data_IF_857433393591
#
_entry.id   IF_857433393591
#
_cell.length_a   1.000
_cell.length_b   1.000
_cell.length_c   1.000
_cell.angle_alpha   90.00
_cell.angle_beta   90.00
_cell.angle_gamma   90.00
#
_symmetry.space_group_name_H-M   'P 1'
#
loop_
_entity.id
_entity.type
_entity.pdbx_description
1 polymer ?
#
# COMPACT_ATOMS: atom_id res chain seq x y z
N UNK A 1 -6.21 16.43 5.60
CA UNK A 1 -6.69 14.99 5.78
C UNK A 1 -5.08 14.72 6.14
N UNK A 2 -4.60 14.04 7.28
CA UNK A 2 -3.24 13.40 7.23
C UNK A 2 -2.73 12.30 6.15
N UNK A 3 -1.90 12.24 5.51
CA UNK A 3 -1.60 11.56 4.47
C UNK A 3 -1.28 10.11 4.89
N UNK A 4 -1.43 8.91 4.16
CA UNK A 4 -1.23 7.55 4.39
C UNK A 4 0.32 7.20 4.15
N UNK A 5 0.96 6.36 4.66
CA UNK A 5 2.40 5.99 5.09
C UNK A 5 2.15 4.94 4.95
N UNK A 6 3.14 4.56 4.14
CA UNK A 6 3.50 2.89 3.68
C UNK A 6 5.44 2.80 3.63
N UNK A 7 5.38 1.84 4.77
CA UNK A 7 7.08 1.67 4.76
C UNK A 7 7.24 0.02 3.82
N UNK A 8 7.45 -0.14 3.00
CA UNK A 8 8.07 -1.37 2.36
C UNK A 8 9.34 -1.91 2.19
N UNK A 9 9.27 -3.21 2.19
CA UNK A 9 10.51 -4.27 2.01
C UNK A 9 10.76 -4.49 3.07
N UNK A 10 10.25 -4.71 3.99
CA UNK A 10 10.28 -4.51 5.53
C UNK A 10 11.16 -6.38 5.37
N UNK A 11 11.68 -6.45 6.50
CA UNK A 11 12.75 -8.10 6.39
C UNK A 11 13.07 -8.62 7.82
N UNK A 12 12.78 -7.60 8.97
CA UNK A 12 12.72 -7.88 10.27
C UNK A 12 11.93 -7.35 11.24
N UNK A 13 11.03 -7.53 12.33
CA UNK A 13 10.06 -7.41 13.36
C UNK A 13 10.78 -6.15 13.55
N UNK A 14 12.28 -5.85 13.98
CA UNK A 14 12.62 -4.62 14.58
C UNK A 14 12.17 -3.49 13.54
N UNK A 15 12.74 -3.33 12.25
CA UNK A 15 12.03 -2.42 11.31
C UNK A 15 10.99 -2.22 11.78
N UNK A 16 10.03 -3.40 11.43
CA UNK A 16 8.82 -3.26 11.47
C UNK A 16 7.73 -2.81 12.60
N UNK A 17 8.46 -2.72 13.82
CA UNK A 17 7.91 -2.39 15.19
C UNK A 17 8.60 -0.67 15.11
N UNK A 18 9.78 -0.20 14.38
CA UNK A 18 9.77 1.09 14.19
C UNK A 18 8.88 1.73 13.37
N UNK A 19 8.63 1.31 11.95
CA UNK A 19 7.32 1.67 11.76
C UNK A 19 6.14 1.62 12.36
N UNK A 20 6.08 0.71 12.78
CA UNK A 20 4.54 1.33 13.84
C UNK A 20 4.67 2.29 14.64
N UNK A 21 5.98 1.98 15.76
CA UNK A 21 5.48 3.05 16.62
C UNK A 21 5.80 4.69 16.05
N UNK A 22 6.23 5.10 14.86
CA UNK A 22 6.16 5.92 14.27
C UNK A 22 4.98 6.16 13.58
N UNK A 23 4.01 5.63 13.33
CA UNK A 23 2.69 5.66 12.96
C UNK A 23 2.72 5.56 11.77
N UNK A 24 3.14 4.59 10.87
CA UNK A 24 2.80 3.83 9.51
C UNK A 24 1.76 3.12 9.25
N UNK A 25 1.19 3.34 8.37
CA UNK A 25 -0.88 3.11 8.46
C UNK A 25 -0.58 1.55 7.38
N UNK A 26 0.58 1.60 6.89
CA UNK A 26 0.49 0.29 6.16
C UNK A 26 2.36 -0.23 6.04
N UNK A 27 2.01 -1.72 6.29
CA UNK A 27 3.61 -2.18 6.20
C UNK A 27 3.77 -2.99 5.33
N UNK A 28 4.81 -2.66 4.34
CA UNK A 28 5.27 -3.78 3.25
C UNK A 28 5.71 -5.26 3.28
N UNK A 29 5.48 -6.08 3.27
CA UNK A 29 6.73 -7.44 3.13
C UNK A 29 6.53 -7.98 1.97
N UNK A 30 8.23 -8.04 0.70
CA UNK A 30 7.92 -8.48 -0.23
C UNK A 30 8.16 -9.86 -0.28
N UNK A 31 7.34 -10.75 -1.05
CA UNK A 31 6.75 -12.21 -1.15
C UNK A 31 7.41 -12.69 -2.23
N UNK A 32 8.09 -11.69 -3.44
CA UNK A 32 8.42 -12.73 -4.88
C UNK A 32 9.64 -13.28 -4.18
N UNK A 33 10.05 -14.26 -4.73
CA UNK A 33 10.97 -15.13 -4.48
C UNK A 33 12.32 -14.32 -4.63
N UNK A 34 13.86 -14.91 -4.61
CA UNK A 34 15.15 -14.53 -4.88
C UNK A 34 15.35 -12.94 -5.11
N UNK A 35 14.38 -12.36 -4.42
CA UNK A 35 14.96 -10.86 -4.62
C UNK A 35 15.57 -10.44 -3.46
N UNK A 36 16.42 -9.07 -3.48
CA UNK A 36 16.99 -8.83 -2.54
C UNK A 36 16.47 -8.62 -1.12
N UNK A 37 14.97 -7.81 -1.37
CA UNK A 37 14.04 -7.71 -0.32
C UNK A 37 13.05 -8.33 0.10
N UNK A 38 13.68 -10.18 -0.19
CA UNK A 38 12.55 -11.19 -0.36
C UNK A 38 12.68 -11.08 1.23
N UNK A 39 10.93 -11.44 1.62
CA UNK A 39 10.86 -11.96 3.10
C UNK A 39 10.96 -12.62 3.28
N UNK A 40 11.27 -13.79 4.62
CA UNK A 40 11.21 -15.14 4.59
C UNK A 40 9.54 -15.23 5.39
N UNK A 41 8.56 -16.14 5.03
CA UNK A 41 7.28 -16.35 5.44
C UNK A 41 7.49 -16.59 6.98
N UNK A 42 8.06 -17.03 8.00
CA UNK A 42 7.70 -17.03 9.03
C UNK A 42 8.02 -15.22 9.42
N UNK A 43 9.12 -14.33 9.22
CA UNK A 43 9.33 -12.87 9.43
C UNK A 43 8.24 -12.47 9.15
N UNK A 44 7.58 -12.76 8.20
CA UNK A 44 6.01 -12.17 7.53
C UNK A 44 4.94 -12.29 8.32
N UNK A 45 4.70 -13.53 8.62
CA UNK A 45 4.07 -14.29 9.66
C UNK A 45 4.05 -13.45 11.54
N UNK A 46 5.36 -12.74 11.73
CA UNK A 46 5.96 -12.58 12.57
C UNK A 46 5.35 -10.97 12.83
N UNK A 47 5.43 -10.25 11.66
CA UNK A 47 5.32 -9.07 11.19
C UNK A 47 3.88 -8.95 11.20
N UNK A 48 3.04 -10.07 10.65
CA UNK A 48 1.71 -9.96 10.63
C UNK A 48 0.59 -9.56 12.24
N UNK A 49 1.93 -10.71 13.32
CA UNK A 49 1.46 -10.46 14.22
C UNK A 49 1.47 -9.22 15.00
N UNK A 50 2.25 -8.45 14.98
CA UNK A 50 2.88 -7.14 15.42
C UNK A 50 1.76 -6.28 14.73
N UNK A 51 1.36 -6.18 13.62
CA UNK A 51 0.41 -5.54 13.25
C UNK A 51 -0.79 -5.60 13.71
N UNK A 52 -1.21 -6.59 14.07
CA UNK A 52 -2.66 -7.14 14.38
C UNK A 52 -2.61 -6.23 15.94
N UNK A 53 -1.34 -7.07 16.47
CA UNK A 53 -1.27 -6.39 18.03
C UNK A 53 -1.13 -5.08 18.25
N UNK A 54 -0.64 -3.98 17.43
CA UNK A 54 -0.59 -2.94 17.36
C UNK A 54 -2.00 -2.18 17.53
N UNK A 55 -3.27 -2.85 16.13
CA UNK A 55 -4.64 -2.57 16.04
C UNK A 55 -5.34 -2.53 17.68
N UNK A 56 -4.85 -3.98 18.07
CA UNK A 56 -5.71 -4.42 19.18
C UNK A 56 -5.48 -3.23 20.44
N UNK A 57 -4.40 -3.02 20.69
CA UNK A 57 -3.53 -1.64 22.03
C UNK A 57 -4.50 -0.62 21.26
N UNK A 58 -4.48 -0.23 20.36
CA UNK A 58 -5.01 1.16 20.09
C UNK A 58 -6.44 0.74 19.94
N UNK A 59 -7.51 0.27 19.99
CA UNK A 59 -8.66 0.24 20.25
C UNK A 59 -9.08 0.19 19.08
N UNK A 60 -8.72 0.09 17.61
CA UNK A 60 -9.35 0.74 16.58
C UNK A 60 -10.82 -0.10 15.90
N UNK A 61 -11.50 1.02 15.49
CA UNK A 61 -12.67 0.58 15.15
C UNK A 61 -12.95 -0.97 14.13
N UNK A 62 -12.34 -0.92 13.43
CA UNK A 62 -12.06 -1.72 12.15
C UNK A 62 -10.81 -2.51 12.07
N UNK A 63 -10.91 -3.73 12.81
CA UNK A 63 -9.41 -4.28 12.87
C UNK A 63 -9.03 -5.21 11.96
N UNK A 64 -9.97 -5.35 10.59
CA UNK A 64 -9.83 -6.67 9.66
C UNK A 64 -10.26 -5.90 8.42
N UNK A 65 -9.97 -6.53 7.83
CA UNK A 65 -9.72 -5.94 6.58
C UNK A 65 -11.22 -6.48 5.91
N UNK A 66 -11.94 -7.24 5.90
CA UNK A 66 -13.46 -7.93 5.55
C UNK A 66 -14.42 -6.70 6.57
N UNK A 67 -13.85 -5.86 7.59
CA UNK A 67 -14.32 -5.17 8.47
C UNK A 67 -14.81 -3.70 7.46
N UNK A 68 -13.27 -3.68 6.75
CA UNK A 68 -13.08 -2.25 6.14
C UNK A 68 -14.07 -2.66 5.17
N UNK A 69 -14.16 -3.70 4.06
CA UNK A 69 -14.75 -3.75 3.18
C UNK A 69 -16.19 -3.79 2.94
N UNK A 70 -16.65 -4.64 4.40
CA UNK A 70 -18.14 -4.57 4.91
C UNK A 70 -18.84 -3.45 5.19
N UNK A 71 -17.66 -2.76 5.76
CA UNK A 71 -18.21 -1.36 5.91
C UNK A 71 -18.38 -0.28 4.39
N UNK A 72 -17.21 -0.11 3.61
CA UNK A 72 -17.57 0.27 2.73
C UNK A 72 -18.26 -0.04 1.88
N UNK A 73 -18.80 -1.31 1.35
CA UNK A 73 -19.66 -2.05 0.61
C UNK A 73 -21.43 -1.32 1.02
N UNK A 74 -21.59 -0.79 2.66
CA UNK A 74 -22.82 -0.60 2.83
C UNK A 74 -23.21 1.32 2.86
N UNK A 75 -21.71 1.64 2.46
CA UNK A 75 -22.02 3.14 2.00
C UNK A 75 -22.33 3.53 0.36
N UNK A 76 -23.23 4.55 0.45
CA UNK A 76 -23.54 4.88 -1.42
C UNK A 76 -23.00 5.96 -1.80
N UNK A 77 -21.85 4.70 -2.48
CA UNK A 77 -20.64 6.09 -3.16
C UNK A 77 -21.10 6.32 -4.75
N UNK A 78 -20.84 7.35 -4.81
CA UNK A 78 -21.40 8.39 -6.01
C UNK A 78 -20.03 8.27 -7.05
N UNK A 79 -18.51 8.49 -6.36
CA UNK A 79 -17.61 8.02 -7.73
C UNK A 79 -16.52 8.06 -7.00
N UNK A 80 -15.37 7.50 -7.74
CA UNK A 80 -14.17 6.85 -7.39
C UNK A 80 -13.59 7.82 -6.59
N UNK A 81 -13.74 8.83 -6.66
CA UNK A 81 -12.70 10.17 -5.60
C UNK A 81 -13.44 10.06 -4.40
N UNK A 82 -15.37 9.64 -4.20
CA UNK A 82 -15.33 9.40 -2.74
C UNK A 82 -15.15 8.19 -2.01
N UNK A 83 -14.96 6.93 -2.89
CA UNK A 83 -14.39 5.83 -3.01
C UNK A 83 -13.12 5.50 -2.17
N UNK A 84 -12.07 6.28 -2.78
CA UNK A 84 -10.23 6.39 -2.64
C UNK A 84 -10.48 7.90 -1.44
N UNK A 85 -11.36 8.15 -0.74
CA UNK A 85 -11.25 9.04 0.24
C UNK A 85 -11.71 8.41 1.24
N UNK A 86 -12.80 7.61 0.80
CA UNK A 86 -13.20 6.76 2.31
C UNK A 86 -12.40 5.29 2.67
N UNK A 87 -11.72 4.86 1.80
CA UNK A 87 -10.67 4.28 1.91
C UNK A 87 -9.20 4.44 2.92
N UNK A 88 -8.90 6.15 2.32
CA UNK A 88 -7.71 6.54 2.87
C UNK A 88 -8.12 7.15 4.42
N UNK A 89 -9.79 7.14 4.42
CA UNK A 89 -9.77 7.61 5.98
C UNK A 89 -9.52 6.13 6.72
N UNK A 90 -10.26 5.60 6.69
CA UNK A 90 -10.55 4.01 6.99
C UNK A 90 -8.95 3.29 7.35
N UNK A 91 -8.27 3.90 6.58
CA UNK A 91 -6.50 2.80 6.53
C UNK A 91 -5.73 3.68 7.19
N UNK A 92 -6.23 5.06 7.57
CA UNK A 92 -4.95 6.18 8.38
C UNK A 92 -6.02 6.08 9.89
N UNK A 93 -7.59 5.61 10.08
CA UNK A 93 -8.00 5.16 11.07
C UNK A 93 -7.75 4.15 11.66
N UNK A 94 -7.67 2.53 11.25
CA UNK A 94 -7.72 1.48 11.24
C UNK A 94 -6.24 1.18 11.74
N UNK A 95 -5.45 1.79 10.97
CA UNK A 95 -3.81 0.85 10.42
C UNK A 95 -3.43 0.62 12.11
N UNK A 96 -2.16 0.09 11.93
CA UNK A 96 -1.37 -0.67 10.43
C UNK A 96 -2.00 -2.07 9.95
N UNK A 97 -1.89 -1.80 8.63
CA UNK A 97 -1.87 -3.19 7.74
C UNK A 97 -0.63 -3.77 6.86
N UNK A 98 -0.89 -5.32 7.15
CA UNK A 98 0.34 -5.37 6.75
C UNK A 98 0.22 -5.79 5.28
N UNK A 99 1.03 -5.75 4.11
CA UNK A 99 0.91 -5.71 3.05
C UNK A 99 2.18 -6.59 2.46
N UNK A 100 1.14 -7.99 1.66
CA UNK A 100 2.46 -8.65 0.45
C UNK A 100 2.45 -8.20 -0.86
N UNK A 101 3.58 -7.97 -0.92
CA UNK A 101 3.92 -7.62 -2.58
C UNK A 101 3.99 -8.62 -3.60
N UNK A 102 3.70 -9.18 -4.68
CA UNK A 102 3.38 -9.70 -5.18
C UNK A 102 4.62 -9.23 -6.59
N UNK A 103 4.40 -10.09 -7.65
CA UNK A 103 4.65 -9.56 -9.12
C UNK A 103 4.66 -11.11 -9.76
N UNK A 104 3.84 -11.08 -11.12
CA UNK A 104 3.43 -11.74 -12.06
C UNK A 104 3.42 -13.40 -11.16
N UNK A 105 3.43 -13.42 -9.81
CA UNK A 105 3.02 -14.71 -9.35
C UNK A 105 1.55 -15.55 -9.83
N UNK A 106 1.95 -16.92 -9.75
CA UNK A 106 0.56 -17.59 -10.11
C UNK A 106 -0.30 -16.97 -8.59
N UNK A 107 -1.75 -16.75 -9.64
CA UNK A 107 -3.00 -16.60 -8.32
C UNK A 107 -2.92 -17.22 -7.61
N UNK A 108 -3.31 -18.78 -7.32
CA UNK A 108 -3.70 -19.19 -6.55
C UNK A 108 -2.17 -19.29 -5.36
N UNK A 109 -0.73 -19.35 -5.45
CA UNK A 109 -0.11 -18.95 -4.80
C UNK A 109 0.30 -17.61 -4.20
N UNK A 110 -0.55 -16.89 -4.81
CA UNK A 110 -0.39 -15.61 -4.35
C UNK A 110 -1.44 -15.62 -3.04
N UNK A 111 -2.71 -15.96 -3.12
CA UNK A 111 -3.64 -16.27 -2.01
C UNK A 111 -3.65 -16.99 -1.05
N UNK A 112 -2.60 -18.45 -1.18
CA UNK A 112 -1.98 -19.29 -0.17
C UNK A 112 -0.57 -18.92 0.89
N UNK A 113 -0.40 -18.16 0.08
CA UNK A 113 0.56 -17.47 0.75
C UNK A 113 -0.09 -16.05 1.39
N UNK A 114 -0.86 -15.26 1.44
CA UNK A 114 -1.55 -14.57 1.74
C UNK A 114 -2.25 -15.13 2.59
N UNK A 115 -2.96 -16.36 2.87
CA UNK A 115 -3.53 -16.50 4.04
C UNK A 115 -2.48 -17.42 5.01
N UNK A 116 -1.36 -18.17 4.19
CA UNK A 116 0.22 -18.36 5.30
C UNK A 116 0.51 -17.81 6.22
N UNK A 117 0.36 -16.61 5.89
CA UNK A 117 1.22 -15.30 6.72
C UNK A 117 0.45 -14.16 6.77
N UNK A 118 -0.98 -14.56 7.03
CA UNK A 118 -1.97 -13.72 7.49
C UNK A 118 -1.87 -12.14 7.38
N UNK A 119 -1.65 -12.49 5.78
CA UNK A 119 -1.28 -11.04 5.36
C UNK A 119 -2.90 -10.37 5.20
N UNK A 120 -3.08 -8.88 5.87
CA UNK A 120 -4.23 -7.69 5.60
C UNK A 120 -4.61 -7.77 3.83
N UNK A 121 -2.96 -7.46 2.97
CA UNK A 121 -3.55 -6.49 1.66
C UNK A 121 -2.90 -7.35 1.01
N UNK A 122 -3.02 -7.80 -1.07
CA UNK A 122 -2.59 -8.10 -1.46
C UNK A 122 -2.20 -7.30 -2.89
N UNK A 123 -0.84 -6.73 -2.77
CA UNK A 123 -0.37 -5.13 -3.70
C UNK A 123 -0.13 -6.64 -5.13
N UNK A 124 -0.73 -6.05 -6.17
CA UNK A 124 -0.05 -6.72 -7.52
C UNK A 124 0.89 -5.56 -7.55
N UNK A 125 2.14 -5.93 -8.27
CA UNK A 125 3.19 -5.09 -8.60
C UNK A 125 3.89 -5.30 -9.65
N UNK A 126 3.42 -6.29 -10.65
CA UNK A 126 3.56 -6.60 -11.86
C UNK A 126 2.59 -6.23 -13.06
N UNK A 127 2.70 -6.77 -13.97
CA UNK A 127 1.56 -6.83 -14.95
C UNK A 127 0.49 -7.53 -15.03
N UNK A 128 -0.19 -7.88 -13.77
CA UNK A 128 -1.16 -9.10 -13.30
C UNK A 128 -2.56 -7.94 -13.94
N UNK A 129 -3.17 -8.97 -14.45
CA UNK A 129 -4.75 -8.37 -14.71
C UNK A 129 -5.35 -8.42 -13.67
N UNK A 130 -6.31 -7.73 -12.73
CA UNK A 130 -6.70 -6.75 -11.65
C UNK A 130 -7.52 -8.08 -11.47
N UNK A 131 -8.61 -8.37 -12.67
CA UNK A 131 -9.62 -8.88 -12.29
C UNK A 131 -10.19 -9.75 -11.98
N UNK A 132 -9.34 -11.05 -12.16
CA UNK A 132 -9.42 -12.33 -11.76
C UNK A 132 -9.12 -12.43 -9.86
N UNK A 133 -8.08 -11.56 -9.19
CA UNK A 133 -8.01 -11.02 -8.42
C UNK A 133 -9.16 -11.06 -7.33
N UNK A 134 -9.82 -10.17 -7.95
CA UNK A 134 -11.13 -9.04 -7.36
C UNK A 134 -12.23 -10.19 -7.51
N UNK A 135 -12.32 -11.17 -8.22
CA UNK A 135 -13.36 -11.92 -8.35
C UNK A 135 -13.22 -13.19 -7.40
N UNK A 136 -11.76 -13.44 -7.09
CA UNK A 136 -11.77 -14.36 -6.37
C UNK A 136 -11.38 -13.88 -4.95
N UNK A 137 -11.64 -12.72 -4.52
CA UNK A 137 -11.58 -11.59 -3.20
C UNK A 137 -13.08 -10.95 -3.00
N UNK A 138 -14.11 -11.77 -4.10
CA UNK A 138 -15.37 -11.19 -3.66
C UNK A 138 -15.86 -11.09 -2.32
N UNK A 139 -15.67 -11.74 -1.45
CA UNK A 139 -15.41 -12.27 0.18
C UNK A 139 -15.29 -11.05 1.11
N UNK A 140 -14.00 -9.76 0.24
CA UNK A 140 -13.29 -8.72 0.69
C UNK A 140 -12.55 -9.34 2.00
N UNK A 141 -11.89 -10.58 2.05
CA UNK A 141 -11.03 -10.89 2.85
C UNK A 141 -9.80 -10.24 2.81
N UNK A 142 -9.30 -9.65 1.52
CA UNK A 142 -8.18 -9.10 1.60
C UNK A 142 -8.09 -7.33 1.17
N UNK A 143 -7.72 -6.36 1.56
CA UNK A 143 -7.34 -5.50 0.86
C UNK A 143 -6.34 -5.48 -0.65
N UNK A 144 -7.32 -4.93 -1.83
CA UNK A 144 -6.17 -5.64 -3.07
C UNK A 144 -5.49 -4.17 -3.44
N UNK A 145 -4.22 -4.00 -3.69
CA UNK A 145 -3.47 -2.78 -4.34
C UNK A 145 -3.37 -3.23 -5.77
N UNK A 146 -3.46 -2.12 -6.73
CA UNK A 146 -2.78 -2.34 -8.12
C UNK A 146 -1.58 -1.25 -7.82
N UNK A 147 -0.41 -1.56 -8.26
CA UNK A 147 0.44 -0.51 -9.00
C UNK A 147 0.61 -0.44 -10.44
N UNK A 148 0.15 0.63 -10.74
CA UNK A 148 0.09 1.50 -12.28
C UNK A 148 1.39 2.44 -12.23
N UNK A 149 2.07 2.28 -13.61
CA UNK A 149 3.18 2.85 -14.32
C UNK A 149 2.74 4.15 -14.96
N UNK A 150 3.31 5.05 -14.78
CA UNK A 150 2.66 6.12 -15.02
C UNK A 150 3.98 7.00 -16.33
N UNK A 151 3.70 7.30 -17.59
CA UNK A 151 2.15 7.62 -18.04
C UNK A 151 1.30 6.29 -18.69
N UNK A 152 2.10 4.96 -18.50
CA UNK A 152 1.72 3.76 -19.46
C UNK A 152 0.56 3.44 -19.59
N UNK A 153 0.24 3.28 -17.55
CA UNK A 153 -1.43 2.48 -17.35
C UNK A 153 -2.59 3.39 -16.84
N UNK A 154 -2.25 5.18 -17.47
CA UNK A 154 -3.08 6.03 -17.36
C UNK A 154 -4.75 5.59 -17.44
N UNK A 155 -4.27 4.90 -18.88
CA UNK A 155 -5.73 4.24 -19.25
C UNK A 155 -6.64 3.78 -18.93
N UNK A 156 -5.62 2.63 -18.67
CA UNK A 156 -6.36 1.19 -17.86
C UNK A 156 -6.43 1.64 -16.57
N UNK A 157 -5.96 2.60 -15.62
CA UNK A 157 -6.29 2.66 -14.24
C UNK A 157 -7.90 3.65 -14.35
N UNK A 158 -7.70 4.83 -15.26
CA UNK A 158 -9.10 5.75 -15.35
C UNK A 158 -10.24 4.78 -15.89
N UNK A 159 -9.52 3.42 -16.92
CA UNK A 159 -11.01 2.90 -17.08
C UNK A 159 -11.52 1.88 -16.22
N UNK A 160 -10.89 1.44 -15.33
CA UNK A 160 -10.88 0.86 -14.17
C UNK A 160 -11.72 1.67 -13.07
N UNK A 161 -11.48 2.56 -13.28
CA UNK A 161 -12.07 3.69 -11.98
C UNK A 161 -13.50 4.17 -12.52
N UNK A 162 -14.01 3.77 -13.54
CA UNK A 162 -15.60 3.69 -14.12
C UNK A 162 -16.31 2.92 -13.28
N UNK A 163 -15.74 1.55 -13.13
CA UNK A 163 -16.43 0.41 -12.38
C UNK A 163 -16.40 0.17 -10.54
N UNK A 164 -15.23 1.10 -10.10
CA UNK A 164 -14.53 0.39 -8.85
C UNK A 164 -15.90 0.69 -7.70
N UNK A 165 -16.67 1.48 -7.52
CA UNK A 165 -17.89 2.05 -6.97
C UNK A 165 -18.50 0.63 -6.72
N UNK A 166 -18.98 0.03 -8.34
CA UNK A 166 -20.20 -1.43 -7.96
C UNK A 166 -19.46 -2.39 -7.57
N UNK A 167 -18.00 -2.55 -7.56
CA UNK A 167 -17.19 -3.84 -7.40
C UNK A 167 -16.84 -3.37 -5.66
N UNK A 168 -17.43 -2.42 -5.07
CA UNK A 168 -16.38 -2.31 -3.68
C UNK A 168 -16.48 -3.19 -2.26
N UNK A 169 -17.64 -4.52 -2.85
CA UNK A 169 -17.38 -6.16 -2.02
C UNK A 169 -16.09 -6.49 -2.23
N UNK A 170 -15.33 -6.39 -3.86
CA UNK A 170 -14.11 -6.85 -3.93
C UNK A 170 -12.93 -6.82 -2.97
N UNK A 171 -12.72 -5.24 -2.31
CA UNK A 171 -11.89 -4.89 -1.46
C UNK A 171 -10.82 -3.94 -2.22
N UNK A 172 -11.09 -3.92 -3.05
CA UNK A 172 -9.91 -2.24 -4.09
C UNK A 172 -9.68 -1.41 -2.94
N UNK A 173 -8.33 -1.49 -2.72
CA UNK A 173 -8.27 -0.27 -1.37
C UNK A 173 -8.16 1.44 -2.38
N UNK A 174 -6.87 0.76 -3.11
CA UNK A 174 -6.44 2.00 -3.97
C UNK A 174 -5.44 1.99 -5.10
N UNK A 175 -5.15 2.52 -6.28
CA UNK A 175 -3.85 2.44 -7.02
C UNK A 175 -2.80 3.09 -6.47
N UNK A 176 -1.79 2.49 -6.57
CA UNK A 176 -0.25 3.07 -6.29
C UNK A 176 0.26 3.08 -7.38
N UNK A 177 0.86 4.00 -7.73
CA UNK A 177 1.52 4.86 -8.87
C UNK A 177 3.14 4.83 -8.59
N UNK A 178 3.81 4.22 -9.61
CA UNK A 178 5.29 3.96 -9.47
C UNK A 178 5.82 4.03 -10.73
N UNK A 179 7.39 4.69 -10.36
CA UNK A 179 8.11 4.62 -11.83
C UNK A 179 8.44 2.99 -12.99
N UNK A 180 8.44 3.08 -13.97
CA UNK A 180 8.38 1.71 -15.01
C UNK A 180 9.72 1.19 -13.82
N UNK A 181 11.01 1.38 -13.76
CA UNK A 181 11.94 1.36 -12.97
C UNK A 181 11.75 0.17 -11.44
N UNK A 182 10.66 0.44 -11.03
CA UNK A 182 10.02 0.06 -9.80
C UNK A 182 10.99 -0.90 -8.54
N UNK A 183 11.35 0.23 -7.44
CA UNK A 183 12.21 -0.29 -6.21
C UNK A 183 13.39 0.29 -6.79
N UNK A 184 14.19 0.66 -7.73
CA UNK A 184 15.26 1.26 -8.24
C UNK A 184 15.33 2.68 -8.10
N UNK A 185 14.65 3.43 -7.16
CA UNK A 185 15.24 4.45 -6.31
C UNK A 185 15.08 5.72 -7.83
N UNK A 186 14.52 5.56 -8.95
CA UNK A 186 14.08 6.13 -9.75
C UNK A 186 12.95 7.29 -9.20
N UNK A 187 12.81 8.22 -9.47
CA UNK A 187 11.42 8.98 -9.01
C UNK A 187 10.77 9.32 -10.47
N UNK A 188 9.36 9.16 -10.33
CA UNK A 188 8.64 9.57 -11.59
C UNK A 188 9.19 11.00 -11.89
N UNK A 189 9.05 11.34 -13.15
CA UNK A 189 8.24 12.84 -13.07
C UNK A 189 6.53 13.17 -13.03
N UNK A 190 7.22 14.20 -12.00
CA UNK A 190 6.00 13.93 -10.81
C UNK A 190 5.11 15.16 -11.18
N UNK A 191 5.50 15.88 -12.62
CA UNK A 191 4.72 17.03 -13.16
C UNK A 191 3.51 15.65 -13.84
N UNK A 192 3.88 14.54 -14.09
CA UNK A 192 2.74 14.18 -14.88
C UNK A 192 1.49 13.96 -14.15
N UNK A 193 1.66 13.65 -12.39
CA UNK A 193 0.94 13.59 -11.71
C UNK A 193 -0.38 14.52 -11.66
N UNK A 194 -0.09 15.73 -11.75
CA UNK A 194 -1.08 16.90 -11.69
C UNK A 194 -2.49 16.73 -12.40
N UNK A 195 -2.56 16.37 -13.95
CA UNK A 195 -3.56 15.74 -14.30
C UNK A 195 -4.53 14.73 -14.25
N UNK A 196 -3.82 13.72 -13.40
CA UNK A 196 -4.39 12.58 -13.39
C UNK A 196 -5.96 12.71 -11.92
N UNK A 197 -6.81 11.65 -12.91
CA UNK A 197 -7.95 11.83 -12.10
C UNK A 197 -7.95 10.81 -10.48
N UNK A 198 -8.91 11.06 -9.85
CA UNK A 198 -9.21 10.11 -8.99
C UNK A 198 -7.69 10.43 -7.28
N UNK A 199 -7.72 9.51 -6.68
CA UNK A 199 -6.66 9.40 -5.55
C UNK A 199 -5.77 8.52 -5.42
N UNK A 200 -4.59 8.70 -4.88
CA UNK A 200 -4.05 7.29 -5.40
C UNK A 200 -2.84 7.70 -4.29
N UNK A 201 -1.62 6.58 -3.77
CA UNK A 201 -0.24 6.81 -3.14
C UNK A 201 0.83 6.87 -4.04
N UNK A 202 1.80 7.82 -3.79
CA UNK A 202 2.63 7.84 -4.72
C UNK A 202 3.82 7.00 -4.53
N UNK A 203 4.40 6.34 -4.94
CA UNK A 203 5.66 5.65 -4.92
C UNK A 203 6.74 6.21 -5.99
N UNK A 204 8.00 5.00 -5.84
CA UNK A 204 8.90 5.41 -6.51
C UNK A 204 10.01 6.60 -6.08
N UNK A 205 11.16 6.34 -5.92
CA UNK A 205 12.61 7.37 -5.54
C UNK A 205 12.51 8.51 -4.46
N UNK A 206 11.05 8.16 -3.67
CA UNK A 206 10.87 8.49 -2.39
C UNK A 206 11.70 8.88 -1.35
N UNK A 207 12.23 9.52 -0.64
CA UNK A 207 12.94 9.08 0.55
C UNK A 207 12.80 10.60 1.84
N UNK A 208 13.06 10.67 2.94
CA UNK A 208 12.83 11.86 4.00
C UNK A 208 13.68 12.74 2.95
N UNK A 209 14.73 13.19 2.22
CA UNK A 209 15.05 14.16 1.62
C UNK A 209 13.96 15.03 0.81
N UNK A 210 13.39 14.79 0.08
CA UNK A 210 12.61 15.09 -1.30
C UNK A 210 11.47 14.89 -1.14
N UNK A 211 10.95 13.97 0.06
CA UNK A 211 9.52 14.06 0.09
C UNK A 211 8.58 15.30 0.18
N UNK A 212 9.21 16.47 0.55
CA UNK A 212 8.81 17.95 0.28
C UNK A 212 8.67 18.22 -0.93
N UNK A 213 9.30 17.87 -1.96
CA UNK A 213 9.53 18.65 -2.97
C UNK A 213 8.33 17.86 -3.82
N UNK A 214 7.43 16.68 -3.35
CA UNK A 214 6.15 16.23 -3.99
C UNK A 214 4.80 17.46 -4.02
N UNK A 215 5.15 18.41 -2.67
CA UNK A 215 4.02 19.31 -2.53
C UNK A 215 3.59 19.75 -3.51
N UNK A 216 3.81 20.47 -4.74
CA UNK A 216 3.27 21.19 -5.74
C UNK A 216 2.40 20.12 -6.77
N UNK A 217 2.77 18.74 -6.25
CA UNK A 217 1.99 17.63 -6.88
C UNK A 217 0.89 16.92 -6.61
N UNK A 218 0.82 17.14 -4.87
CA UNK A 218 0.60 16.55 -4.12
C UNK A 218 -0.97 16.71 -4.38
N UNK A 219 -2.07 17.33 -5.05
CA UNK A 219 -3.51 17.16 -5.10
C UNK A 219 -4.09 16.04 -4.69
N UNK A 220 -4.00 14.98 -5.75
CA UNK A 220 -4.12 13.63 -5.54
C UNK A 220 -3.76 13.07 -4.73
N UNK A 221 -2.68 13.54 -4.23
CA UNK A 221 -1.69 11.94 -3.73
C UNK A 221 -2.27 12.33 -2.38
N UNK A 222 -2.86 11.05 -1.68
CA UNK A 222 -3.40 11.14 -0.30
C UNK A 222 -2.50 10.29 0.26
N UNK A 223 -1.54 9.57 0.02
CA UNK A 223 -0.31 8.67 0.35
C UNK A 223 0.98 8.38 0.14
N UNK A 224 2.10 8.17 0.68
CA UNK A 224 3.30 7.53 -0.40
C UNK A 224 3.84 6.47 0.09
N UNK A 225 4.42 5.69 -0.37
CA UNK A 225 5.22 4.50 -0.21
C UNK A 225 6.59 4.65 0.02
N UNK A 226 8.04 4.02 0.36
CA UNK A 226 8.55 3.75 0.09
C UNK A 226 9.42 2.58 0.87
N UNK A 227 10.65 2.38 -0.27
CA UNK A 227 11.04 1.24 0.18
C UNK A 227 12.76 1.71 0.02
N UNK A 228 13.34 1.93 -0.80
CA UNK A 228 14.81 1.54 -0.92
C UNK A 228 14.93 3.35 -0.17
N UNK A 229 14.56 4.29 -0.64
CA UNK A 229 14.61 5.70 0.32
C UNK A 229 15.12 5.87 1.66
N UNK A 230 14.56 4.20 2.63
CA UNK A 230 14.78 4.39 3.73
C UNK A 230 15.33 3.04 4.02
N UNK A 231 16.21 2.93 3.37
CA UNK A 231 17.41 2.25 3.62
C UNK A 231 18.98 2.64 4.16
N UNK A 232 19.64 2.11 4.08
CA UNK A 232 21.42 2.07 4.73
C UNK A 232 22.23 1.53 3.15
N UNK A 233 23.20 1.78 3.43
CA UNK A 233 24.35 1.49 2.55
C UNK A 233 24.45 -0.26 2.04
N UNK A 234 24.35 -0.78 3.12
CA UNK A 234 23.99 -2.43 2.79
C UNK A 234 22.86 -2.92 1.97
N UNK A 235 21.48 -1.73 2.20
CA UNK A 235 19.96 -2.16 1.97
C UNK A 235 19.24 -2.75 2.66
N UNK A 236 19.82 -2.26 4.33
CA UNK A 236 19.10 -2.91 5.38
C UNK A 236 18.06 -1.53 5.64
N UNK A 237 17.22 -1.58 6.00
CA UNK A 237 16.47 -0.67 7.25
C UNK A 237 16.97 0.07 7.89
N UNK A 238 17.15 1.57 7.68
CA UNK A 238 17.67 2.48 8.50
C UNK A 238 16.41 3.58 9.27
N UNK A 239 16.24 2.92 10.92
CA UNK A 239 15.46 3.22 11.49
C UNK A 239 15.13 4.23 11.34
N UNK A 240 16.41 4.97 12.42
CA UNK A 240 16.37 6.57 11.65
C UNK A 240 15.39 6.87 10.73
N UNK A 241 15.79 6.97 9.23
CA UNK A 241 14.95 7.21 8.43
C UNK A 241 13.76 7.20 7.96
N UNK A 242 13.46 5.92 8.66
CA UNK A 242 12.20 4.85 8.61
C UNK A 242 11.21 6.12 9.45
N UNK A 243 11.34 6.53 10.29
CA UNK A 243 10.73 7.43 11.70
C UNK A 243 10.63 8.82 11.02
N UNK A 244 11.67 9.60 10.13
CA UNK A 244 11.53 10.90 9.57
C UNK A 244 10.95 10.55 8.36
N UNK A 245 11.35 9.75 7.74
CA UNK A 245 9.80 9.44 6.36
C UNK A 245 8.36 9.33 6.85
N UNK A 246 8.15 8.56 8.14
CA UNK A 246 6.37 8.70 8.66
C UNK A 246 6.55 10.33 9.82
N UNK A 247 7.09 10.26 9.99
CA UNK A 247 6.88 11.56 10.56
C UNK A 247 6.19 13.10 9.56
N UNK A 248 7.48 13.00 8.93
CA UNK A 248 7.37 13.76 7.36
C UNK A 248 6.03 13.39 6.49
N UNK A 249 6.09 12.11 6.12
CA UNK A 249 4.25 12.22 5.16
C UNK A 249 3.33 12.79 6.12
N UNK A 250 3.18 12.45 7.20
CA UNK A 250 1.90 12.25 8.27
C UNK A 250 1.76 13.86 8.57
N UNK A 251 2.67 14.83 7.78
CA UNK A 251 2.65 16.05 8.08
C UNK A 251 1.89 17.12 7.15
N UNK A 252 2.18 16.23 5.61
CA UNK A 252 2.31 16.72 4.40
C UNK A 252 0.41 16.38 4.46
#
# INVERSE_FOLDING_TARGET
MTKLVKICGLRTTEAAEKAIDSGADLLGVIMVPNRKRSVTHSVASDISQLAREAREKSGRALKTPTEIVAYVQKQQLASHDSYFRLYHQLLVENGPFLVGVFRNQNIDEVFSLAEKCALDCIQLHGSEDISPYLERNKDGKYLIIKRYVIPDHVAEMNDFFTTVCDRASEGFAFPLLDSEAGGEGKTIDWSLINDLEGKFVLAGGLSPDNLKDTVPYSKNVFGFDVSGGVEDENGDKDLPKIEQFVLEGKRM
#
